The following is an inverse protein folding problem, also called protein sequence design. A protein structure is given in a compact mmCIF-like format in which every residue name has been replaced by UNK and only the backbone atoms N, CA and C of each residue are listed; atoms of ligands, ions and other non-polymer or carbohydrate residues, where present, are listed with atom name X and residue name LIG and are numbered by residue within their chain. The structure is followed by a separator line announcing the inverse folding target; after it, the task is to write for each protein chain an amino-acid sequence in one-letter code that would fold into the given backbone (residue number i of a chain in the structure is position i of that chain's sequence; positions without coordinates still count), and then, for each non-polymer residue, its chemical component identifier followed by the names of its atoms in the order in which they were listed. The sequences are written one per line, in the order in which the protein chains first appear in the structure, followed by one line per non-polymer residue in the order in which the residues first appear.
data_IF_337718887274
#
_entry.id   IF_337718887274
#
_cell.length_a   1.000
_cell.length_b   1.000
_cell.length_c   1.000
_cell.angle_alpha   90.00
_cell.angle_beta   90.00
_cell.angle_gamma   90.00
#
_symmetry.space_group_name_H-M   'P 1'
#
loop_
_entity.id
_entity.type
_entity.pdbx_description
1 polymer ?
#
# COMPACT_ATOMS: atom_id res chain seq x y z
N UNK A 1 17.08 60.06 44.72
CA UNK A 1 18.44 60.75 44.59
C UNK A 1 19.00 61.11 42.65
N UNK A 2 19.41 61.98 42.70
CA UNK A 2 19.62 62.30 41.46
C UNK A 2 21.05 62.45 41.16
N UNK A 3 21.72 62.63 39.70
CA UNK A 3 22.60 62.96 39.57
C UNK A 3 23.16 61.80 38.23
N UNK A 4 22.84 62.03 37.10
CA UNK A 4 23.37 63.03 36.41
C UNK A 4 24.89 62.49 35.63
N UNK A 5 24.96 62.25 34.13
CA UNK A 5 26.03 61.61 33.55
C UNK A 5 26.00 61.72 32.20
N UNK A 6 26.65 63.22 31.41
CA UNK A 6 26.11 64.05 30.61
C UNK A 6 26.64 62.33 29.33
N UNK A 7 26.17 62.16 28.18
CA UNK A 7 26.43 61.88 26.71
C UNK A 7 28.03 62.53 26.43
N UNK A 8 29.19 61.20 26.43
CA UNK A 8 30.26 61.53 25.94
C UNK A 8 30.34 61.71 24.51
N UNK A 9 30.95 62.86 23.66
CA UNK A 9 30.31 63.19 22.53
C UNK A 9 31.78 62.33 21.66
N UNK A 10 30.84 62.38 20.24
CA UNK A 10 31.25 61.30 19.27
C UNK A 10 32.69 61.76 18.89
N UNK A 11 33.49 60.64 18.86
CA UNK A 11 34.92 60.37 18.63
C UNK A 11 35.32 60.27 17.44
N UNK A 12 35.43 61.43 16.50
CA UNK A 12 35.54 61.66 15.04
C UNK A 12 37.08 60.58 15.01
N UNK A 13 37.02 59.58 14.24
CA UNK A 13 38.28 58.77 14.01
C UNK A 13 38.42 59.45 12.20
N UNK A 14 39.64 59.95 12.41
CA UNK A 14 40.15 60.60 11.08
C UNK A 14 40.32 59.36 9.88
N UNK A 15 39.85 59.69 9.09
CA UNK A 15 39.85 58.66 7.78
C UNK A 15 41.96 58.77 7.43
N UNK A 16 42.03 57.09 7.46
CA UNK A 16 43.96 57.16 7.16
C UNK A 16 43.15 57.60 5.36
N UNK A 17 44.32 58.24 4.91
CA UNK A 17 44.00 58.19 3.17
C UNK A 17 44.79 57.46 2.64
N UNK A 18 44.03 57.60 1.20
CA UNK A 18 43.92 56.06 0.57
C UNK A 18 45.78 55.97 0.41
N UNK A 19 45.79 54.45 0.83
CA UNK A 19 47.33 53.32 0.52
C UNK A 19 47.18 53.92 -1.45
N UNK A 20 48.65 53.94 -1.16
CA UNK A 20 49.34 54.36 -2.48
C UNK A 20 48.75 52.77 -3.16
N UNK A 21 48.60 52.69 -4.07
CA UNK A 21 47.96 51.55 -5.20
C UNK A 21 49.38 50.46 -5.81
N UNK A 22 48.81 49.11 -5.38
CA UNK A 22 49.80 48.21 -5.54
C UNK A 22 49.87 48.27 -6.99
N UNK A 23 50.22 49.63 -7.36
CA UNK A 23 50.65 49.60 -9.13
C UNK A 23 51.79 48.60 -9.78
N UNK A 24 51.53 47.16 -10.30
CA UNK A 24 52.44 46.45 -10.58
C UNK A 24 53.15 45.31 -10.09
N UNK A 25 52.43 44.82 -9.02
CA UNK A 25 52.80 43.53 -7.94
C UNK A 25 52.25 42.18 -8.80
N UNK A 26 51.24 42.52 -9.67
CA UNK A 26 50.44 40.87 -9.97
C UNK A 26 50.35 41.43 -11.46
N UNK A 27 51.05 41.91 -12.37
CA UNK A 27 50.76 41.42 -14.07
C UNK A 27 50.23 40.52 -14.68
N UNK A 28 49.53 39.39 -14.00
CA UNK A 28 48.63 37.94 -14.04
C UNK A 28 47.64 37.96 -13.54
N UNK A 29 46.74 39.20 -12.54
CA UNK A 29 45.90 39.45 -12.61
C UNK A 29 45.11 40.31 -13.31
N UNK A 30 46.07 41.18 -13.98
CA UNK A 30 45.19 42.20 -15.23
C UNK A 30 45.49 41.84 -15.83
N UNK A 31 45.25 40.43 -16.52
CA UNK A 31 44.35 40.26 -17.46
C UNK A 31 42.78 40.15 -17.60
N UNK A 32 42.44 40.91 -18.08
CA UNK A 32 41.07 40.87 -17.99
C UNK A 32 40.18 39.33 -18.45
N UNK A 33 39.42 39.08 -17.39
CA UNK A 33 38.66 37.62 -17.11
C UNK A 33 37.74 38.51 -18.83
N UNK A 34 37.33 37.73 -20.06
CA UNK A 34 36.93 37.93 -20.28
C UNK A 34 35.07 38.71 -20.19
N UNK A 35 33.95 39.09 -21.14
CA UNK A 35 33.05 40.01 -21.04
C UNK A 35 31.97 38.55 -19.45
N UNK A 36 31.66 39.20 -18.87
CA UNK A 36 31.67 38.50 -17.70
C UNK A 36 30.01 37.72 -18.03
N UNK A 37 29.56 36.34 -18.43
CA UNK A 37 28.76 35.53 -18.83
C UNK A 37 27.31 35.89 -18.80
N UNK A 38 26.42 35.98 -19.62
CA UNK A 38 25.10 36.13 -19.15
C UNK A 38 24.87 35.85 -17.96
N UNK A 39 23.30 36.40 -16.89
CA UNK A 39 22.97 35.88 -15.45
C UNK A 39 22.74 34.83 -15.56
N UNK A 40 22.08 34.31 -16.98
CA UNK A 40 21.36 32.70 -17.16
C UNK A 40 22.54 31.82 -17.30
N UNK A 41 23.75 31.78 -17.48
CA UNK A 41 25.20 30.98 -17.91
C UNK A 41 25.64 30.83 -16.42
N UNK A 42 25.41 31.67 -15.60
CA UNK A 42 26.42 31.67 -14.41
C UNK A 42 25.57 30.73 -13.42
N UNK A 43 26.37 29.46 -13.07
CA UNK A 43 25.82 28.39 -12.02
C UNK A 43 25.52 28.87 -10.81
N UNK A 44 25.80 29.41 -10.36
CA UNK A 44 25.81 30.48 -9.13
C UNK A 44 24.77 31.60 -8.91
N UNK A 45 24.02 32.18 -9.64
CA UNK A 45 23.34 33.09 -10.17
C UNK A 45 21.61 32.91 -10.33
N UNK A 46 21.19 33.72 -9.52
CA UNK A 46 20.20 33.14 -9.44
C UNK A 46 18.98 33.28 -11.04
N UNK A 47 19.30 33.91 -11.98
CA UNK A 47 18.57 33.88 -13.15
C UNK A 47 19.20 31.69 -14.04
N UNK A 48 20.67 31.71 -13.64
CA UNK A 48 20.85 30.62 -14.26
C UNK A 48 19.90 29.03 -13.27
N UNK A 49 19.46 29.53 -11.92
CA UNK A 49 18.81 28.70 -11.26
C UNK A 49 17.06 28.32 -11.21
N UNK A 50 16.66 30.03 -11.88
CA UNK A 50 15.25 30.37 -12.40
C UNK A 50 15.30 29.62 -13.90
N UNK A 51 16.25 29.47 -14.98
CA UNK A 51 15.86 28.65 -15.87
C UNK A 51 16.33 27.18 -15.88
N UNK A 52 17.19 26.95 -15.42
CA UNK A 52 17.04 25.11 -15.10
C UNK A 52 16.28 24.68 -14.10
N UNK A 53 15.30 25.71 -13.62
CA UNK A 53 14.22 24.96 -12.87
C UNK A 53 12.83 24.89 -14.30
N UNK A 54 12.98 26.18 -14.59
CA UNK A 54 11.99 26.16 -15.87
C UNK A 54 12.32 25.11 -17.04
N UNK A 55 13.55 25.17 -17.13
CA UNK A 55 13.90 23.78 -18.09
C UNK A 55 13.53 22.16 -17.56
N UNK A 56 14.00 22.00 -16.25
CA UNK A 56 13.12 20.99 -15.83
C UNK A 56 11.91 21.23 -15.40
N UNK A 57 11.14 22.12 -15.43
CA UNK A 57 9.57 22.24 -15.52
C UNK A 57 9.13 21.57 -17.34
N UNK A 58 10.02 22.45 -17.90
CA UNK A 58 9.24 21.76 -19.44
C UNK A 58 10.12 20.19 -19.77
N UNK A 59 10.94 19.84 -19.34
CA UNK A 59 11.28 18.49 -19.48
C UNK A 59 10.75 17.70 -18.54
N UNK A 60 10.03 18.02 -17.64
CA UNK A 60 8.70 16.76 -16.90
C UNK A 60 8.23 16.75 -18.52
N UNK A 61 8.03 15.54 -18.41
CA UNK A 61 6.42 15.09 -19.21
C UNK A 61 5.49 15.62 -19.09
N UNK A 62 4.35 15.96 -20.39
CA UNK A 62 3.15 16.93 -19.92
C UNK A 62 2.54 15.97 -18.81
N UNK A 63 1.89 16.75 -18.01
CA UNK A 63 1.07 16.96 -16.41
C UNK A 63 0.34 15.38 -16.58
N UNK A 64 0.67 14.44 -17.04
CA UNK A 64 -0.17 13.14 -16.64
C UNK A 64 -0.91 13.65 -15.20
N UNK A 65 -2.32 13.96 -15.86
CA UNK A 65 -2.58 14.38 -14.94
C UNK A 65 -3.21 14.07 -13.93
N UNK A 66 -2.28 14.50 -12.74
CA UNK A 66 -2.80 13.81 -11.50
C UNK A 66 -4.06 14.05 -11.16
N UNK A 67 -4.30 12.95 -10.89
CA UNK A 67 -6.11 12.58 -10.93
C UNK A 67 -6.66 12.90 -9.45
N UNK A 68 -7.40 13.46 -9.22
CA UNK A 68 -7.98 13.70 -7.75
C UNK A 68 -8.11 12.60 -6.63
N UNK A 69 -7.78 12.09 -5.99
CA UNK A 69 -7.68 11.29 -5.01
C UNK A 69 -9.06 10.44 -4.98
N UNK A 70 -10.07 11.36 -5.35
CA UNK A 70 -11.66 11.03 -4.98
C UNK A 70 -11.75 10.57 -6.85
N UNK A 71 -11.00 10.05 -7.56
CA UNK A 71 -11.24 9.40 -9.03
C UNK A 71 -10.31 7.77 -9.29
N UNK A 72 -9.64 8.09 -8.11
CA UNK A 72 -9.14 6.33 -7.42
C UNK A 72 -10.01 5.62 -7.09
N UNK A 73 -10.35 4.15 -7.62
CA UNK A 73 -10.45 3.14 -6.99
C UNK A 73 -10.25 2.89 -5.19
N UNK A 74 -11.01 2.66 -4.69
CA UNK A 74 -10.80 2.87 -3.22
C UNK A 74 -10.46 0.90 -2.71
N UNK A 75 -9.35 1.28 -2.73
CA UNK A 75 -9.02 -0.24 -2.19
C UNK A 75 -8.17 -1.14 -2.83
N UNK A 76 -8.12 -2.62 -3.46
CA UNK A 76 -7.35 -3.14 -4.19
C UNK A 76 -7.66 -2.82 -5.27
N UNK A 77 -7.06 -3.11 -6.67
CA UNK A 77 -7.34 -3.07 -7.79
C UNK A 77 -6.89 -4.20 -8.59
N UNK A 78 -8.05 -4.75 -9.43
CA UNK A 78 -7.08 -6.09 -10.78
C UNK A 78 -7.64 -5.15 -11.60
N UNK A 79 -6.31 -5.56 -12.55
CA UNK A 79 -6.32 -5.35 -14.11
C UNK A 79 -6.45 -6.20 -14.92
N UNK A 80 -6.55 -5.88 -16.28
CA UNK A 80 -5.96 -6.86 -17.42
C UNK A 80 -7.78 -7.20 -17.58
N UNK A 81 -8.07 -7.81 -19.03
CA UNK A 81 -8.74 -8.40 -19.04
C UNK A 81 -9.52 -10.10 -18.39
N UNK A 82 -8.59 -10.72 -18.61
CA UNK A 82 -8.85 -12.42 -17.67
C UNK A 82 -8.93 -11.86 -16.52
N UNK A 83 -8.35 -11.52 -15.67
CA UNK A 83 -8.26 -10.92 -14.13
C UNK A 83 -9.46 -10.43 -14.03
N UNK A 84 -10.04 -9.48 -14.69
CA UNK A 84 -11.12 -8.75 -14.24
C UNK A 84 -12.44 -9.55 -14.54
N UNK A 85 -12.34 -10.43 -15.73
CA UNK A 85 -13.27 -11.26 -16.25
C UNK A 85 -13.67 -12.70 -14.65
N UNK A 86 -12.09 -13.12 -14.35
CA UNK A 86 -12.55 -13.91 -13.61
C UNK A 86 -12.67 -13.66 -11.95
N UNK A 87 -12.28 -12.31 -11.59
CA UNK A 87 -12.66 -11.71 -10.18
C UNK A 87 -14.14 -11.83 -10.19
N UNK A 88 -15.12 -11.22 -11.44
CA UNK A 88 -15.96 -11.27 -11.28
C UNK A 88 -16.97 -11.98 -11.70
N UNK A 89 -16.91 -13.04 -12.58
CA UNK A 89 -17.09 -14.75 -12.16
C UNK A 89 -17.25 -15.34 -10.83
N UNK A 90 -15.79 -15.03 -10.09
CA UNK A 90 -15.80 -15.64 -8.49
C UNK A 90 -16.99 -14.44 -7.50
N UNK A 91 -17.12 -14.11 -8.15
CA UNK A 91 -18.38 -13.06 -7.22
C UNK A 91 -17.30 -12.30 -6.17
N UNK A 92 -15.81 -11.72 -6.11
CA UNK A 92 -15.46 -10.77 -5.68
C UNK A 92 -15.67 -9.67 -5.34
N UNK A 93 -15.87 -9.06 -3.97
CA UNK A 93 -17.02 -8.13 -3.58
C UNK A 93 -15.75 -6.91 -4.06
N UNK A 94 -16.46 -6.41 -5.11
CA UNK A 94 -16.02 -5.22 -6.42
C UNK A 94 -16.79 -4.11 -6.19
N UNK A 95 -16.52 -2.67 -5.80
CA UNK A 95 -16.96 -2.00 -6.09
C UNK A 95 -17.27 -0.59 -7.21
N UNK A 96 -16.51 -0.63 -8.46
CA UNK A 96 -16.37 -0.33 -9.75
C UNK A 96 -15.63 -1.10 -10.42
N UNK A 97 -16.39 -0.62 -11.59
CA UNK A 97 -15.40 -1.19 -12.99
C UNK A 97 -15.10 -0.05 -13.63
N UNK A 98 -13.59 0.26 -14.38
CA UNK A 98 -13.36 1.34 -14.95
C UNK A 98 -12.91 0.84 -16.54
N UNK A 99 -13.33 1.47 -17.54
CA UNK A 99 -13.17 1.01 -19.28
C UNK A 99 -12.47 2.44 -19.68
N UNK A 100 -11.71 1.67 -20.57
CA UNK A 100 -11.11 2.63 -21.46
C UNK A 100 -11.90 3.13 -22.63
N UNK A 101 -11.95 4.28 -22.88
CA UNK A 101 -12.99 4.97 -23.97
C UNK A 101 -12.23 4.36 -25.33
N UNK A 102 -12.78 3.50 -26.48
CA UNK A 102 -12.42 2.82 -27.29
C UNK A 102 -11.62 2.15 -27.32
N UNK A 103 -12.03 0.94 -25.94
CA UNK A 103 -10.88 -0.32 -25.66
C UNK A 103 -12.20 -0.93 -26.90
N UNK A 104 -11.21 -2.26 -27.36
CA UNK A 104 -11.67 -2.94 -28.21
C UNK A 104 -12.50 -4.59 -27.77
N UNK A 105 -14.17 -4.25 -27.63
CA UNK A 105 -14.87 -4.94 -26.96
C UNK A 105 -14.66 -6.36 -27.63
N UNK A 106 -13.30 -7.85 -26.77
CA UNK A 106 -14.09 -8.68 -27.22
C UNK A 106 -14.84 -9.29 -26.78
N UNK A 107 -14.65 -10.60 -26.41
CA UNK A 107 -15.76 -11.67 -25.51
C UNK A 107 -15.78 -11.58 -24.17
N UNK A 108 -14.37 -10.88 -23.86
CA UNK A 108 -13.85 -10.51 -22.22
C UNK A 108 -14.28 -9.70 -21.89
N UNK A 109 -14.36 -8.62 -22.38
CA UNK A 109 -14.89 -7.61 -22.22
C UNK A 109 -16.17 -7.13 -22.17
N UNK A 110 -17.08 -7.94 -23.25
CA UNK A 110 -18.78 -7.89 -22.92
C UNK A 110 -19.25 -8.58 -21.83
N UNK A 111 -18.72 -10.02 -21.86
CA UNK A 111 -18.85 -10.77 -20.28
C UNK A 111 -18.45 -9.98 -19.50
N UNK A 112 -17.21 -9.31 -19.05
CA UNK A 112 -17.23 -8.66 -17.71
C UNK A 112 -18.15 -7.04 -17.54
N UNK A 113 -18.36 -6.75 -18.25
CA UNK A 113 -19.50 -5.37 -18.50
C UNK A 113 -21.06 -5.94 -17.71
N UNK A 114 -21.39 -7.18 -18.55
CA UNK A 114 -22.57 -8.03 -18.11
C UNK A 114 -22.64 -8.39 -16.83
N UNK A 115 -21.84 -8.98 -16.67
CA UNK A 115 -21.02 -9.74 -14.80
C UNK A 115 -21.24 -8.60 -14.25
N UNK A 116 -20.57 -7.32 -14.62
CA UNK A 116 -20.36 -6.02 -13.47
C UNK A 116 -22.39 -5.65 -13.83
N UNK A 117 -22.96 -5.40 -14.98
CA UNK A 117 -24.31 -4.78 -14.39
C UNK A 117 -24.95 -5.73 -13.81
N UNK A 118 -25.17 -7.45 -13.91
CA UNK A 118 -25.72 -8.02 -13.33
C UNK A 118 -25.66 -7.74 -11.35
N UNK A 119 -24.43 -7.67 -10.88
CA UNK A 119 -23.87 -7.33 -9.67
C UNK A 119 -24.15 -5.93 -9.49
N UNK A 120 -24.47 -5.13 -10.51
CA UNK A 120 -24.73 -3.58 -9.97
C UNK A 120 -23.61 -3.00 -9.49
N UNK A 121 -22.63 -3.39 -10.32
CA UNK A 121 -21.06 -2.53 -10.24
C UNK A 121 -21.66 -1.25 -11.01
N UNK A 122 -20.82 0.25 -10.51
CA UNK A 122 -20.60 1.55 -11.04
C UNK A 122 -19.99 1.45 -12.67
N UNK A 123 -19.88 1.12 -13.68
CA UNK A 123 -19.21 0.95 -14.87
C UNK A 123 -19.23 2.87 -15.12
N UNK A 124 -17.68 3.13 -15.21
CA UNK A 124 -16.86 4.61 -15.62
C UNK A 124 -16.41 4.33 -16.71
N UNK A 125 -16.25 4.97 -17.86
CA UNK A 125 -15.59 5.71 -18.99
C UNK A 125 -14.80 6.43 -18.98
N UNK A 126 -13.26 6.18 -19.18
CA UNK A 126 -12.47 6.78 -18.35
C UNK A 126 -11.23 7.02 -19.92
N UNK A 127 -10.19 7.87 -19.56
CA UNK A 127 -9.29 8.24 -20.97
C UNK A 127 -7.84 6.59 -20.50
N UNK A 128 -7.48 5.76 -21.63
CA UNK A 128 -6.80 5.22 -21.55
C UNK A 128 -5.48 5.43 -20.57
N UNK A 129 -5.27 7.00 -20.80
CA UNK A 129 -3.64 7.21 -19.99
C UNK A 129 -4.48 7.30 -18.42
N UNK A 130 -5.65 7.48 -17.54
CA UNK A 130 -6.10 7.55 -17.03
C UNK A 130 -6.24 6.39 -15.76
N UNK A 131 -6.52 4.89 -16.61
CA UNK A 131 -6.00 3.38 -16.55
C UNK A 131 -4.97 3.26 -16.54
N UNK A 132 -3.55 3.51 -17.41
CA UNK A 132 -2.72 3.30 -17.63
C UNK A 132 -1.54 4.32 -15.92
N UNK A 133 -2.06 4.77 -15.64
CA UNK A 133 -1.53 5.98 -14.41
C UNK A 133 -1.94 4.85 -13.18
N UNK A 134 -2.93 4.56 -12.50
CA UNK A 134 -3.89 3.79 -11.93
C UNK A 134 -2.92 2.49 -11.95
N UNK A 135 -2.83 1.57 -13.16
CA UNK A 135 -2.07 -0.22 -13.39
C UNK A 135 -2.04 0.23 -14.63
N UNK A 136 -0.46 0.39 -14.69
CA UNK A 136 0.06 -0.02 -15.49
C UNK A 136 0.10 -1.38 -16.26
N UNK A 137 -0.62 -1.49 -18.10
CA UNK A 137 -0.32 -2.79 -18.38
C UNK A 137 -2.37 -3.01 -18.38
N UNK A 138 -3.20 -2.58 -17.49
CA UNK A 138 -4.66 -2.53 -17.79
C UNK A 138 -5.15 -3.15 -18.92
N UNK A 139 -4.78 -3.17 -19.95
CA UNK A 139 -5.44 -3.35 -21.26
C UNK A 139 -6.50 -2.89 -21.14
N UNK A 140 -6.63 -1.81 -20.85
CA UNK A 140 -7.86 -1.33 -21.11
C UNK A 140 -9.79 -1.46 -19.62
N UNK A 141 -8.69 -2.36 -19.00
CA UNK A 141 -10.13 -2.88 -18.17
C UNK A 141 -9.01 -3.00 -16.69
N UNK A 142 -10.29 -2.26 -15.81
CA UNK A 142 -9.75 -2.07 -14.11
C UNK A 142 -11.28 -2.78 -13.30
N UNK A 143 -10.82 -3.49 -12.17
CA UNK A 143 -11.66 -3.50 -11.68
C UNK A 143 -11.13 -2.87 -9.98
N UNK A 144 -12.25 -2.43 -9.21
CA UNK A 144 -11.73 -1.52 -8.06
C UNK A 144 -12.69 -2.49 -7.33
N UNK A 145 -11.76 -3.40 -6.06
CA UNK A 145 -12.07 -4.36 -5.14
C UNK A 145 -12.07 -3.59 -3.45
N UNK A 146 -13.52 -4.36 -2.97
CA UNK A 146 -13.67 -4.05 -1.73
C UNK A 146 -12.81 -4.06 -0.94
N UNK A 147 -11.93 -3.09 0.06
CA UNK A 147 -11.68 -3.27 0.92
C UNK A 147 -11.91 -4.91 2.14
N UNK A 148 -10.82 -5.61 2.52
CA UNK A 148 -11.70 -6.87 2.71
C UNK A 148 -11.71 -6.35 4.70
N UNK A 149 -12.81 -6.68 5.18
CA UNK A 149 -13.05 -6.42 6.40
C UNK A 149 -12.69 -7.81 7.60
N UNK A 150 -11.48 -7.04 7.79
CA UNK A 150 -11.39 -8.29 9.01
C UNK A 150 -12.17 -8.26 10.41
N UNK A 151 -12.32 -8.77 10.95
CA UNK A 151 -12.92 -9.45 12.08
C UNK A 151 -11.68 -9.25 13.32
N UNK A 152 -12.40 -8.72 15.00
CA UNK A 152 -11.23 -8.78 15.57
C UNK A 152 -11.07 -10.40 16.62
N UNK A 153 -10.43 -11.22 17.13
CA UNK A 153 -10.16 -11.90 17.51
C UNK A 153 -11.37 -12.08 18.53
N UNK A 154 -11.61 -11.28 19.32
CA UNK A 154 -12.59 -11.20 20.45
C UNK A 154 -14.63 -11.38 19.55
N UNK A 155 -14.73 -10.75 18.10
CA UNK A 155 -15.90 -10.77 18.01
C UNK A 155 -15.63 -11.84 17.37
N UNK A 156 -15.13 -12.67 16.69
CA UNK A 156 -14.97 -14.27 16.35
C UNK A 156 -15.60 -14.89 17.52
N UNK A 157 -14.64 -14.96 18.50
CA UNK A 157 -14.83 -15.84 19.71
C UNK A 157 -16.34 -15.75 20.26
N UNK A 158 -17.20 -14.50 20.74
CA UNK A 158 -18.14 -14.34 21.00
C UNK A 158 -19.43 -14.38 20.20
N UNK A 159 -19.17 -14.91 18.49
CA UNK A 159 -20.27 -14.99 17.81
C UNK A 159 -20.61 -16.46 17.53
N UNK A 160 -19.02 -17.40 18.23
CA UNK A 160 -18.80 -18.40 17.73
C UNK A 160 -19.81 -19.77 18.77
N UNK A 161 -20.17 -20.38 18.64
CA UNK A 161 -20.83 -21.53 19.47
C UNK A 161 -19.90 -22.43 19.28
N UNK A 162 -20.18 -22.95 20.89
CA UNK A 162 -19.26 -24.31 21.17
C UNK A 162 -19.15 -25.44 20.97
N UNK A 163 -18.65 -26.90 20.01
CA UNK A 163 -17.18 -26.20 19.93
C UNK A 163 -16.90 -25.30 18.81
N UNK A 164 -16.33 -24.80 19.19
CA UNK A 164 -15.44 -23.31 18.17
C UNK A 164 -14.54 -24.23 17.78
N UNK A 165 -13.73 -24.09 16.32
CA UNK A 165 -12.76 -24.08 15.63
C UNK A 165 -11.90 -22.91 14.78
N UNK A 166 -11.36 -22.86 15.22
CA UNK A 166 -9.86 -21.54 15.13
C UNK A 166 -9.26 -22.55 14.32
N UNK A 167 -8.35 -21.68 13.00
CA UNK A 167 -7.19 -21.91 12.42
C UNK A 167 -6.36 -20.63 12.79
N UNK A 168 -5.14 -20.84 12.83
CA UNK A 168 -4.27 -19.68 13.16
C UNK A 168 -3.06 -20.16 12.25
N UNK A 169 -2.55 -18.87 11.32
CA UNK A 169 -1.48 -18.91 10.11
C UNK A 169 -0.69 -18.42 10.84
N UNK A 170 0.32 -18.72 11.03
CA UNK A 170 1.90 -18.31 11.57
C UNK A 170 2.76 -18.54 9.98
N UNK A 171 3.18 -17.23 9.56
CA UNK A 171 4.29 -17.08 8.61
C UNK A 171 3.74 -17.32 7.22
N UNK A 172 2.58 -17.76 7.20
CA UNK A 172 1.71 -17.77 5.39
C UNK A 172 1.86 -16.52 5.06
N UNK A 173 2.65 -16.31 4.07
CA UNK A 173 2.67 -15.12 3.08
C UNK A 173 2.21 -15.16 2.07
N UNK A 174 2.02 -16.48 1.10
CA UNK A 174 1.17 -16.28 0.08
C UNK A 174 0.03 -15.98 -0.06
N UNK A 175 -1.60 -15.24 -0.82
CA UNK A 175 -2.08 -15.26 -0.82
C UNK A 175 -3.62 -16.23 -1.23
N UNK A 176 -2.52 -16.72 -1.84
CA UNK A 176 -3.23 -18.25 -2.62
C UNK A 176 -3.17 -19.30 -1.14
N UNK A 177 -2.29 -19.79 -0.86
CA UNK A 177 -2.23 -20.40 0.76
C UNK A 177 -3.26 -19.94 1.41
N UNK A 178 -3.35 -18.43 1.62
CA UNK A 178 -4.36 -18.06 2.44
C UNK A 178 -5.71 -18.35 2.22
N UNK A 179 -5.60 -18.51 0.84
CA UNK A 179 -7.13 -18.92 0.27
C UNK A 179 -7.68 -19.83 0.40
N UNK A 180 -6.53 -21.13 -0.30
CA UNK A 180 -6.90 -22.46 -0.06
C UNK A 180 -6.87 -22.80 1.56
N UNK A 181 -6.73 -22.51 2.51
CA UNK A 181 -7.06 -22.69 4.21
C UNK A 181 -8.53 -22.10 4.20
N UNK A 182 -8.34 -20.97 3.93
CA UNK A 182 -9.78 -20.02 3.94
C UNK A 182 -11.02 -21.09 3.46
N UNK A 183 -10.96 -21.68 2.35
CA UNK A 183 -11.85 -22.84 1.44
C UNK A 183 -11.88 -23.97 2.34
N UNK A 184 -10.36 -25.01 2.89
CA UNK A 184 -10.36 -25.73 3.62
C UNK A 184 -11.40 -25.34 4.95
N UNK A 185 -10.73 -24.44 5.70
CA UNK A 185 -11.76 -24.11 7.07
C UNK A 185 -12.93 -23.66 7.01
N UNK A 186 -13.08 -23.37 5.88
CA UNK A 186 -14.94 -22.95 5.63
C UNK A 186 -15.46 -24.17 5.83
N UNK A 187 -15.01 -24.89 4.77
CA UNK A 187 -15.29 -26.47 4.20
C UNK A 187 -15.86 -27.39 5.97
N UNK A 188 -14.87 -27.13 6.83
CA UNK A 188 -14.57 -28.27 8.05
C UNK A 188 -15.14 -27.29 9.08
N UNK A 189 -15.99 -26.09 8.78
CA UNK A 189 -17.12 -25.38 9.82
C UNK A 189 -16.03 -24.48 10.53
N UNK A 190 -15.06 -24.37 10.19
CA UNK A 190 -14.17 -23.35 10.93
C UNK A 190 -14.89 -22.51 11.76
N UNK A 191 -15.04 -21.50 12.83
CA UNK A 191 -15.48 -20.13 13.13
C UNK A 191 -14.50 -19.22 12.75
N UNK A 192 -13.57 -19.58 12.58
CA UNK A 192 -12.92 -18.31 11.90
C UNK A 192 -10.89 -18.86 11.75
N UNK A 193 -10.59 -17.54 11.05
CA UNK A 193 -9.04 -17.49 11.00
C UNK A 193 -8.49 -16.46 11.48
N UNK A 194 -7.40 -16.75 12.14
CA UNK A 194 -6.56 -15.54 12.75
C UNK A 194 -5.15 -15.60 11.92
N UNK A 195 -4.84 -14.59 11.15
CA UNK A 195 -3.57 -13.78 11.09
C UNK A 195 -2.99 -12.85 11.87
N UNK A 196 -1.62 -12.76 11.66
CA UNK A 196 -0.88 -11.73 12.38
C UNK A 196 -0.73 -10.75 10.93
N UNK A 197 -0.96 -9.21 11.32
CA UNK A 197 -0.66 -8.25 10.97
C UNK A 197 0.39 -8.06 9.86
N UNK A 198 1.74 -8.65 10.63
CA UNK A 198 3.07 -8.44 9.90
C UNK A 198 3.09 -10.13 9.40
N UNK A 199 3.74 -10.24 8.40
CA UNK A 199 4.29 -11.68 7.93
C UNK A 199 3.73 -12.41 7.58
N UNK A 200 2.39 -11.75 6.69
CA UNK A 200 1.28 -12.48 6.50
C UNK A 200 0.80 -12.08 5.53
N UNK A 201 -0.11 -13.15 4.74
CA UNK A 201 -1.03 -12.28 3.13
C UNK A 201 -1.89 -11.94 3.88
N UNK A 202 -2.42 -11.05 2.54
CA UNK A 202 -3.88 -10.18 2.42
C UNK A 202 -4.84 -10.85 2.30
N UNK A 203 -5.60 -10.70 1.96
CA UNK A 203 -7.11 -11.21 1.63
C UNK A 203 -7.21 -10.41 0.32
N UNK A 204 -6.24 -10.72 -0.99
CA UNK A 204 -6.19 -10.27 -1.91
C UNK A 204 -7.20 -10.57 -3.06
N UNK A 205 -7.45 -10.07 -4.26
CA UNK A 205 -8.23 -10.47 -4.94
C UNK A 205 -7.70 -12.08 -5.58
N UNK A 206 -6.48 -12.75 -5.31
CA UNK A 206 -5.97 -14.09 -5.28
C UNK A 206 -6.49 -14.94 -4.78
N UNK A 207 -6.00 -14.13 -3.40
CA UNK A 207 -6.83 -14.69 -2.12
C UNK A 207 -8.30 -15.32 -1.87
N UNK A 208 -9.04 -14.25 -2.62
CA UNK A 208 -10.75 -14.78 -2.60
C UNK A 208 -10.98 -15.38 -3.91
N UNK A 209 -10.17 -15.40 -5.25
CA UNK A 209 -10.05 -16.42 -6.46
C UNK A 209 -10.24 -17.81 -5.65
N UNK A 210 -8.88 -18.24 -5.29
CA UNK A 210 -8.61 -19.86 -4.41
C UNK A 210 -9.58 -20.25 -3.25
N UNK A 211 -10.26 -18.79 -2.63
CA UNK A 211 -10.91 -19.03 -1.66
C UNK A 211 -12.43 -20.03 -2.02
N UNK A 212 -12.41 -20.06 -3.31
CA UNK A 212 -13.97 -20.19 -3.98
C UNK A 212 -15.42 -19.63 -3.20
N UNK A 213 -15.04 -18.55 -2.75
CA UNK A 213 -16.14 -17.58 -2.37
C UNK A 213 -16.15 -17.92 -0.94
N UNK A 214 -15.42 -18.61 0.16
CA UNK A 214 -15.49 -19.27 1.43
C UNK A 214 -15.06 -17.40 2.35
N UNK A 215 -14.28 -16.66 2.48
CA UNK A 215 -13.94 -15.79 2.35
C UNK A 215 -15.27 -14.39 2.66
N UNK A 216 -16.16 -14.91 2.19
CA UNK A 216 -17.55 -14.15 2.85
C UNK A 216 -17.72 -14.80 3.78
N UNK A 217 -18.10 -15.82 3.97
CA UNK A 217 -18.78 -16.31 5.13
C UNK A 217 -17.92 -16.51 6.01
N UNK A 218 -16.64 -16.54 5.63
CA UNK A 218 -15.70 -17.24 7.35
C UNK A 218 -14.94 -16.10 7.81
N UNK A 219 -15.41 -15.37 9.04
CA UNK A 219 -14.77 -14.06 9.37
C UNK A 219 -13.04 -14.64 9.58
N UNK A 220 -12.28 -13.37 9.73
CA UNK A 220 -10.66 -14.05 9.40
C UNK A 220 -10.79 -12.60 10.12
N UNK A 221 -9.64 -12.42 11.33
CA UNK A 221 -9.28 -11.79 12.12
C UNK A 221 -7.65 -11.02 11.93
N UNK A 222 -7.35 -10.22 12.26
CA UNK A 222 -5.83 -9.68 12.47
C UNK A 222 -5.50 -9.34 13.12
N UNK A 223 -4.28 -9.86 13.90
CA UNK A 223 -3.91 -9.91 15.40
C UNK A 223 -2.45 -9.40 15.49
N UNK A 224 -1.69 -8.37 16.16
CA UNK A 224 -0.66 -7.64 16.59
C UNK A 224 0.06 -8.90 16.86
N UNK A 225 0.09 -9.51 18.07
CA UNK A 225 1.31 -10.18 18.27
C UNK A 225 0.17 -11.84 18.39
N UNK A 226 0.15 -13.24 17.52
CA UNK A 226 -0.38 -14.20 17.24
C UNK A 226 0.07 -14.92 18.52
N UNK A 227 1.34 -15.11 19.36
CA UNK A 227 1.75 -16.14 20.98
C UNK A 227 0.53 -15.38 21.98
N UNK A 228 0.54 -13.76 21.91
CA UNK A 228 -0.20 -13.69 22.90
C UNK A 228 -1.86 -14.27 23.11
N UNK A 229 -2.21 -14.03 21.49
CA UNK A 229 -3.28 -14.47 21.19
C UNK A 229 -3.74 -15.60 21.50
N UNK A 230 -2.99 -16.43 21.20
CA UNK A 230 -2.28 -18.15 21.74
C UNK A 230 -2.76 -18.56 23.17
N UNK A 231 -2.12 -17.54 24.36
CA UNK A 231 -2.05 -16.99 25.46
C UNK A 231 -3.44 -17.26 25.80
N UNK A 232 -4.52 -16.47 25.40
CA UNK A 232 -5.14 -16.08 25.84
C UNK A 232 -6.53 -16.88 25.04
N UNK A 233 -6.52 -17.50 24.01
CA UNK A 233 -7.02 -18.60 24.03
C UNK A 233 -7.04 -19.70 25.05
N UNK A 234 -6.24 -19.95 25.17
CA UNK A 234 -5.58 -21.21 26.05
C UNK A 234 -6.11 -20.72 27.82
N UNK A 235 -6.08 -19.61 28.16
CA UNK A 235 -7.05 -18.86 29.32
C UNK A 235 -8.34 -18.91 29.50
N UNK A 236 -9.27 -18.81 27.90
CA UNK A 236 -10.61 -19.51 27.80
C UNK A 236 -11.18 -20.33 27.51
N UNK A 237 -9.69 -21.67 28.00
CA UNK A 237 -10.13 -23.02 27.98
C UNK A 237 -10.28 -24.02 26.51
N UNK A 238 -9.84 -23.21 25.56
CA UNK A 238 -9.65 -23.81 24.35
C UNK A 238 -8.05 -24.26 24.09
N UNK A 239 -8.30 -25.93 23.58
CA UNK A 239 -7.15 -26.95 23.76
C UNK A 239 -6.37 -25.92 22.29
N UNK A 240 -5.28 -26.00 22.53
CA UNK A 240 -4.38 -25.52 20.92
C UNK A 240 -3.11 -26.72 21.05
N UNK A 241 -3.09 -26.48 19.46
CA UNK A 241 -2.64 -27.81 18.68
C UNK A 241 -1.67 -27.05 17.71
N UNK A 242 -0.19 -27.51 17.95
CA UNK A 242 0.86 -26.74 16.72
C UNK A 242 0.70 -27.89 16.00
N UNK A 243 0.54 -27.49 14.19
CA UNK A 243 1.10 -28.70 13.13
C UNK A 243 2.81 -28.49 13.22
N UNK A 244 3.47 -29.43 13.33
CA UNK A 244 4.74 -29.63 12.92
C UNK A 244 4.97 -30.73 12.06
N UNK A 245 5.94 -30.90 11.21
CA UNK A 245 6.56 -32.00 10.68
C UNK A 245 7.35 -33.03 11.33
N UNK A 246 7.97 -32.09 11.94
CA UNK A 246 8.85 -32.85 13.00
C UNK A 246 7.99 -33.77 14.72
N UNK A 247 7.05 -33.87 14.68
CA UNK A 247 6.39 -34.39 16.01
C UNK A 247 5.96 -35.68 16.31
N UNK A 248 6.26 -35.93 17.10
CA UNK A 248 6.36 -37.78 17.60
C UNK A 248 5.01 -38.03 17.41
N UNK A 249 3.81 -37.13 17.49
CA UNK A 249 2.62 -37.45 17.91
C UNK A 249 1.75 -37.34 16.34
N UNK A 250 1.36 -38.10 15.82
CA UNK A 250 0.18 -38.03 15.10
C UNK A 250 -1.32 -37.34 15.32
N UNK A 251 -1.52 -36.79 14.29
CA UNK A 251 -2.83 -36.70 14.25
C UNK A 251 -4.11 -37.59 15.05
N UNK A 252 -3.95 -38.51 14.26
CA UNK A 252 -4.97 -40.04 14.37
C UNK A 252 -4.79 -40.72 16.00
N UNK A 253 -3.81 -40.16 16.82
CA UNK A 253 -3.66 -40.43 17.79
C UNK A 253 -4.50 -39.53 19.02
N UNK A 254 -4.42 -37.98 18.92
CA UNK A 254 -5.10 -37.52 19.45
C UNK A 254 -6.31 -37.23 20.21
N UNK A 255 -6.98 -37.58 21.05
CA UNK A 255 -8.32 -37.95 21.21
C UNK A 255 -8.87 -36.10 21.70
N UNK A 256 -9.13 -35.74 20.35
CA UNK A 256 -9.84 -34.32 20.61
C UNK A 256 -11.37 -34.87 20.55
N UNK A 257 -12.07 -34.07 22.09
CA UNK A 257 -13.50 -34.43 22.31
C UNK A 257 -14.16 -34.07 22.78
N UNK A 258 -14.67 -32.79 21.82
CA UNK A 258 -15.38 -31.70 22.29
C UNK A 258 -15.38 -30.27 23.04
N UNK A 259 -13.91 -30.40 22.38
CA UNK A 259 -13.45 -28.76 23.15
C UNK A 259 -13.55 -27.72 21.83
N UNK A 260 -13.25 -26.71 22.50
CA UNK A 260 -12.76 -25.32 21.73
C UNK A 260 -11.43 -25.80 21.15
N UNK A 261 -11.17 -25.82 20.16
CA UNK A 261 -9.81 -25.83 19.41
C UNK A 261 -9.49 -25.01 18.85
N UNK A 262 -7.97 -24.61 18.89
CA UNK A 262 -7.26 -23.80 17.96
C UNK A 262 -5.84 -24.27 17.40
N UNK A 263 -6.18 -24.37 16.13
CA UNK A 263 -5.16 -25.29 15.36
C UNK A 263 -4.34 -24.71 14.79
N UNK A 264 -3.24 -24.52 15.10
CA UNK A 264 -1.98 -23.52 14.65
C UNK A 264 -0.84 -23.86 13.58
N UNK A 265 -1.16 -23.63 11.97
CA UNK A 265 -0.32 -24.09 10.83
C UNK A 265 0.59 -22.81 10.67
N UNK A 266 2.18 -22.83 10.45
CA UNK A 266 2.99 -22.58 9.96
C UNK A 266 3.23 -22.39 8.71
N UNK A 267 4.34 -21.58 8.27
CA UNK A 267 4.55 -21.67 6.59
C UNK A 267 5.70 -22.71 6.15
N UNK A 268 5.45 -23.03 4.72
CA UNK A 268 6.16 -24.06 4.17
C UNK A 268 7.82 -23.49 4.41
N UNK A 269 8.83 -23.26 5.15
CA UNK A 269 9.87 -22.62 5.09
C UNK A 269 10.27 -22.47 6.37
#
# INVERSE_FOLDING_TARGET
MAGNSKPRGAVRKSKKGPSAGSGGNRKRGLEGKGPTPKAEDRPYHAAHKAKKRAEKSTEKRPAAARMPKSEMPKGEIVSGRNAVLEALRESVPATEIMVARGVDIDDRIAESLQLALNHGLQIKEVHRAQLETIAPNSQGIILGIKPFQYSSYEEICSRSKSPMLLVALDGVTDPRNLGAVTRSAAAFGASGIIIPERRAAAMTASAWKTSAGAAARLPIAQVTNLARTIDDAKKRGMFVIGLDGDSDVTLSEMKVANEDLMIIVGSEG
#
